data_IF_131650394701
#
_entry.id   IF_131650394701
#
_cell.length_a   1.000
_cell.length_b   1.000
_cell.length_c   1.000
_cell.angle_alpha   90.00
_cell.angle_beta   90.00
_cell.angle_gamma   90.00
#
_symmetry.space_group_name_H-M   'P 1'
#
loop_
_entity.id
_entity.type
_entity.pdbx_description
1 polymer ?
#
# COMPACT_ATOMS: atom_id res chain seq x y z
N UNK A 1 -5.45 0.03 -21.46
CA UNK A 1 -6.36 0.06 -22.21
C UNK A 1 -6.00 -0.68 -23.90
N UNK A 2 -5.94 -1.96 -23.16
CA UNK A 2 -5.94 -3.06 -24.17
C UNK A 2 -7.06 -3.29 -23.95
N UNK A 3 -8.47 -3.40 -24.90
CA UNK A 3 -9.70 -4.03 -24.62
C UNK A 3 -9.77 -5.38 -24.37
N UNK A 4 -10.80 -5.86 -23.86
CA UNK A 4 -10.70 -7.46 -23.10
C UNK A 4 -10.65 -8.91 -23.80
N UNK A 5 -9.71 -8.49 -24.91
CA UNK A 5 -9.47 -9.70 -25.76
C UNK A 5 -8.50 -10.57 -25.28
N UNK A 6 -7.27 -10.59 -24.13
CA UNK A 6 -6.26 -10.84 -23.27
C UNK A 6 -6.77 -11.80 -22.35
N UNK A 7 -7.87 -11.27 -21.23
CA UNK A 7 -8.33 -11.92 -20.09
C UNK A 7 -9.22 -11.15 -19.58
N UNK A 8 -10.73 -12.61 -18.94
CA UNK A 8 -11.80 -11.80 -18.61
C UNK A 8 -12.31 -11.47 -17.03
N UNK A 9 -11.17 -11.73 -16.46
CA UNK A 9 -10.69 -11.34 -14.93
C UNK A 9 -9.36 -10.67 -14.45
N UNK A 10 -9.96 -9.79 -13.88
CA UNK A 10 -7.96 -9.05 -12.88
C UNK A 10 -8.19 -9.60 -11.81
N UNK A 11 -7.05 -9.40 -11.03
CA UNK A 11 -7.29 -8.64 -9.51
C UNK A 11 -6.29 -7.24 -9.74
N UNK A 12 -7.06 -6.63 -8.40
CA UNK A 12 -6.11 -4.99 -8.20
C UNK A 12 -6.77 -4.58 -6.82
N UNK A 13 -5.82 -3.72 -6.06
CA UNK A 13 -6.80 -2.93 -4.80
C UNK A 13 -7.54 -2.02 -5.05
N UNK A 14 -8.34 -1.55 -4.09
CA UNK A 14 -9.64 -0.73 -3.99
C UNK A 14 -9.68 0.47 -4.68
N UNK A 15 -8.20 1.18 -5.36
CA UNK A 15 -8.15 2.32 -5.54
C UNK A 15 -8.12 2.21 -7.49
N UNK A 16 -7.78 0.96 -7.98
CA UNK A 16 -7.46 0.67 -9.48
C UNK A 16 -8.81 0.40 -9.74
N UNK A 17 -9.82 -0.07 -8.41
CA UNK A 17 -10.93 -0.72 -8.93
C UNK A 17 -12.15 0.27 -8.83
N UNK A 18 -11.75 1.32 -8.11
CA UNK A 18 -12.53 2.99 -8.17
C UNK A 18 -12.54 3.45 -9.63
N UNK A 19 -11.05 4.02 -10.03
CA UNK A 19 -10.51 5.02 -10.94
C UNK A 19 -11.25 3.71 -12.73
N UNK A 20 -10.70 2.76 -12.13
CA UNK A 20 -11.09 1.56 -13.14
C UNK A 20 -13.05 1.89 -13.52
N UNK A 21 -13.82 2.01 -13.15
CA UNK A 21 -15.11 2.48 -12.84
C UNK A 21 -15.40 3.28 -12.83
N UNK A 22 -14.95 4.45 -12.43
CA UNK A 22 -15.21 6.10 -13.18
C UNK A 22 -14.64 6.09 -14.89
N UNK A 23 -13.83 5.69 -14.52
CA UNK A 23 -13.21 5.46 -16.76
C UNK A 23 -14.06 4.74 -17.46
N UNK A 24 -15.29 3.60 -17.11
CA UNK A 24 -16.07 3.10 -17.31
C UNK A 24 -15.22 1.82 -18.24
N UNK A 25 -14.21 1.51 -17.82
CA UNK A 25 -13.20 0.53 -18.69
C UNK A 25 -13.73 -1.24 -17.68
N UNK A 26 -14.19 -0.91 -16.86
CA UNK A 26 -14.84 -2.22 -16.09
C UNK A 26 -16.50 -2.04 -16.28
N UNK A 27 -16.78 -3.72 -16.26
CA UNK A 27 -18.06 -4.36 -15.86
C UNK A 27 -18.78 -4.33 -14.50
N UNK A 28 -19.86 -3.75 -14.41
CA UNK A 28 -20.68 -3.62 -12.87
C UNK A 28 -20.69 -5.36 -12.49
N UNK A 29 -20.60 -5.74 -11.64
CA UNK A 29 -20.28 -6.97 -11.20
C UNK A 29 -22.41 -7.26 -10.49
N UNK A 30 -22.46 -8.38 -10.88
CA UNK A 30 -24.29 -8.70 -10.47
C UNK A 30 -24.08 -9.13 -8.94
N UNK A 31 -24.10 -8.53 -7.71
CA UNK A 31 -24.44 -9.32 -6.81
C UNK A 31 -25.49 -10.04 -6.47
N UNK A 32 -26.39 -10.37 -7.34
CA UNK A 32 -27.35 -11.18 -6.96
C UNK A 32 -26.62 -12.77 -7.54
N UNK A 33 -25.48 -12.84 -8.20
CA UNK A 33 -24.71 -13.82 -8.84
C UNK A 33 -23.95 -14.14 -7.22
N UNK A 34 -23.43 -13.14 -6.65
CA UNK A 34 -21.74 -12.99 -6.42
C UNK A 34 -22.38 -12.68 -4.68
N UNK A 35 -22.07 -13.70 -3.90
CA UNK A 35 -22.35 -13.65 -2.77
C UNK A 35 -21.20 -13.05 -1.83
N UNK A 36 -21.74 -12.34 -0.82
CA UNK A 36 -20.47 -11.18 -0.34
C UNK A 36 -21.19 -11.31 0.89
N UNK A 37 -21.78 -11.96 1.66
CA UNK A 37 -22.62 -11.87 2.94
C UNK A 37 -21.54 -12.77 3.71
N UNK A 38 -20.88 -13.31 3.70
CA UNK A 38 -19.41 -13.50 4.28
C UNK A 38 -17.84 -12.46 4.06
N UNK A 39 -18.49 -11.54 3.48
CA UNK A 39 -17.10 -10.42 3.00
C UNK A 39 -17.30 -9.43 4.31
N UNK A 40 -15.82 -8.56 4.75
CA UNK A 40 -15.65 -8.06 5.53
C UNK A 40 -16.38 -6.94 4.76
N UNK A 41 -17.55 -6.20 5.78
CA UNK A 41 -18.19 -4.54 5.07
C UNK A 41 -17.34 -3.72 4.67
N UNK A 42 -17.83 -3.09 3.41
CA UNK A 42 -16.49 -2.28 2.68
C UNK A 42 -15.14 -2.84 2.01
N UNK A 43 -15.02 -4.06 1.31
CA UNK A 43 -14.36 -4.82 0.96
C UNK A 43 -14.55 -5.38 -0.52
N UNK A 44 -15.64 -4.46 -0.96
CA UNK A 44 -16.70 -4.66 -2.42
C UNK A 44 -16.61 -3.27 -2.75
N UNK A 45 -16.85 -3.41 -3.84
CA UNK A 45 -17.43 -2.01 -4.89
C UNK A 45 -18.23 -2.74 -6.03
N UNK A 46 -18.90 -1.75 -6.38
CA UNK A 46 -19.79 -1.49 -7.55
C UNK A 46 -19.37 -2.79 -8.95
N UNK A 47 -17.79 -2.51 -8.89
CA UNK A 47 -16.68 -2.93 -10.14
C UNK A 47 -15.95 -4.17 -9.62
N UNK A 48 -15.69 -4.59 -7.96
CA UNK A 48 -15.22 -5.35 -7.72
C UNK A 48 -15.52 -6.08 -6.78
N UNK A 49 -15.32 -7.39 -6.22
CA UNK A 49 -15.60 -8.12 -5.28
C UNK A 49 -14.30 -8.66 -4.64
N UNK A 50 -14.29 -8.19 -3.41
CA UNK A 50 -13.09 -8.41 -2.33
C UNK A 50 -12.51 -9.84 -2.36
N UNK A 51 -11.31 -9.70 -2.66
CA UNK A 51 -10.56 -11.44 -2.67
C UNK A 51 -9.67 -11.49 -1.28
N UNK A 52 -9.11 -10.31 -1.06
CA UNK A 52 -8.28 -10.60 0.50
C UNK A 52 -7.98 -9.40 1.04
N UNK A 53 -7.63 -8.96 2.18
CA UNK A 53 -7.04 -7.69 3.14
C UNK A 53 -5.56 -7.95 3.22
N UNK A 54 -5.56 -6.92 2.77
CA UNK A 54 -3.60 -6.65 3.47
C UNK A 54 -3.51 -5.46 3.77
N UNK A 55 -2.36 -4.75 4.69
CA UNK A 55 -1.90 -3.40 5.40
C UNK A 55 -0.59 -3.42 4.58
N UNK A 56 -0.58 -1.44 4.26
CA UNK A 56 1.07 -1.23 4.07
C UNK A 56 1.03 -0.87 6.07
N UNK A 57 2.13 -1.32 5.64
CA UNK A 57 3.16 -1.04 7.32
C UNK A 57 4.32 -0.74 6.83
N UNK A 58 5.23 0.07 7.91
CA UNK A 58 6.78 0.53 7.78
C UNK A 58 6.95 -0.78 8.66
N UNK A 59 8.40 -1.56 7.86
CA UNK A 59 9.04 -2.78 8.31
C UNK A 59 10.24 -1.97 8.74
N UNK A 60 11.28 -2.70 9.54
CA UNK A 60 12.69 -2.52 9.79
C UNK A 60 13.30 -3.64 9.81
N UNK A 61 14.80 -3.31 9.60
CA UNK A 61 15.67 -4.60 9.79
C UNK A 61 16.04 -4.22 11.22
N UNK A 62 15.70 -5.74 11.99
CA UNK A 62 15.95 -6.06 13.17
C UNK A 62 17.65 -6.19 13.35
N UNK A 63 18.45 -6.06 12.96
CA UNK A 63 20.06 -6.33 13.10
C UNK A 63 20.39 -4.36 12.97
N UNK A 64 19.80 -3.98 12.53
CA UNK A 64 19.92 -2.09 12.69
C UNK A 64 18.98 -1.72 14.19
N UNK A 65 17.70 -2.02 14.19
CA UNK A 65 17.47 -1.63 15.35
C UNK A 65 16.87 -1.98 16.77
N UNK A 66 16.71 -3.74 16.24
CA UNK A 66 16.38 -4.59 17.11
C UNK A 66 14.61 -4.48 17.14
N UNK A 67 14.44 -4.76 18.71
CA UNK A 67 12.60 -4.29 18.68
C UNK A 67 12.23 -2.58 19.04
N UNK A 68 13.55 -2.17 18.62
CA UNK A 68 12.98 -0.20 18.67
C UNK A 68 13.12 0.32 17.46
N UNK A 69 12.40 -0.38 16.52
CA UNK A 69 12.00 0.28 14.98
C UNK A 69 11.51 1.17 15.68
N UNK A 70 11.04 2.05 13.89
CA UNK A 70 9.57 2.54 14.02
C UNK A 70 8.27 2.48 14.04
N UNK A 71 8.02 2.65 15.45
CA UNK A 71 6.47 2.43 15.67
C UNK A 71 4.89 3.17 15.17
N UNK A 72 5.31 4.44 14.29
CA UNK A 72 4.58 5.53 13.40
C UNK A 72 4.95 6.02 12.20
N UNK A 73 4.25 6.37 11.45
CA UNK A 73 5.38 6.80 10.41
C UNK A 73 5.30 8.00 10.59
N UNK A 74 5.42 8.83 11.32
CA UNK A 74 6.28 10.03 12.26
C UNK A 74 7.90 9.34 12.11
N UNK A 75 7.92 8.20 13.01
CA UNK A 75 9.27 7.86 13.34
C UNK A 75 9.56 7.22 12.01
N UNK A 76 8.87 6.73 10.80
CA UNK A 76 9.60 6.21 9.90
C UNK A 76 10.19 7.83 8.97
N UNK A 77 9.41 8.62 8.86
CA UNK A 77 9.80 10.09 8.55
C UNK A 77 10.88 10.73 9.35
N UNK A 78 11.34 10.09 10.74
CA UNK A 78 12.52 10.69 11.50
C UNK A 78 13.55 10.50 11.15
N UNK A 79 14.33 10.92 10.27
CA UNK A 79 15.74 10.56 9.85
C UNK A 79 17.11 10.40 10.69
N UNK A 80 16.74 11.59 11.79
CA UNK A 80 17.62 11.70 13.11
C UNK A 80 17.30 11.13 13.76
N UNK A 81 16.54 10.76 14.30
CA UNK A 81 15.78 9.15 15.54
C UNK A 81 16.11 7.94 14.94
N UNK A 82 15.88 7.74 13.92
CA UNK A 82 15.89 6.28 13.15
C UNK A 82 16.54 7.15 11.91
N UNK A 83 18.10 6.72 12.01
CA UNK A 83 18.71 7.11 10.45
C UNK A 83 18.98 5.73 10.12
N UNK A 84 19.64 6.04 8.86
CA UNK A 84 19.21 4.95 7.43
C UNK A 84 18.88 4.65 6.61
N UNK A 85 18.99 3.94 5.68
CA UNK A 85 18.24 4.05 4.56
C UNK A 85 16.89 3.23 4.51
N UNK A 86 16.18 4.01 3.30
CA UNK A 86 14.77 3.60 3.34
C UNK A 86 14.23 3.11 1.96
N UNK A 87 13.51 1.97 1.83
CA UNK A 87 12.68 2.01 0.81
C UNK A 87 11.73 2.33 0.55
N UNK A 88 10.63 2.87 -0.50
CA UNK A 88 9.40 3.06 -0.61
C UNK A 88 8.58 2.79 -1.80
N UNK A 89 7.07 3.22 -2.06
CA UNK A 89 7.07 2.59 -3.44
C UNK A 89 6.73 3.61 -4.07
N UNK A 90 7.76 3.72 -5.45
CA UNK A 90 7.58 4.42 -6.52
C UNK A 90 6.12 5.01 -6.76
N UNK A 91 4.99 4.29 -6.47
CA UNK A 91 3.60 4.42 -7.05
C UNK A 91 2.87 5.49 -6.10
N UNK A 92 1.74 6.14 -5.74
CA UNK A 92 1.25 7.14 -4.78
C UNK A 92 0.44 6.30 -3.77
N UNK A 93 -0.18 5.27 -4.27
CA UNK A 93 -0.83 4.30 -3.29
C UNK A 93 -0.50 4.11 -1.73
N UNK A 94 -1.07 4.60 -1.17
CA UNK A 94 -0.57 4.60 0.37
C UNK A 94 0.78 5.62 0.39
N UNK A 95 1.39 6.25 -0.14
CA UNK A 95 2.58 7.05 0.58
C UNK A 95 2.16 8.32 0.71
N UNK A 96 1.07 8.81 -0.10
CA UNK A 96 0.70 9.93 0.49
C UNK A 96 -0.16 9.88 1.80
N UNK A 97 -1.25 9.03 1.65
CA UNK A 97 -1.44 8.60 3.06
C UNK A 97 -0.06 8.61 4.47
N UNK A 98 0.57 8.18 3.99
CA UNK A 98 1.61 7.79 5.30
C UNK A 98 2.38 9.08 5.31
N UNK A 99 2.90 10.08 4.57
CA UNK A 99 3.50 11.17 4.48
C UNK A 99 2.27 12.55 5.07
N UNK A 100 0.80 12.12 5.39
CA UNK A 100 0.08 12.93 5.89
C UNK A 100 0.03 12.61 7.21
N UNK A 101 -0.17 11.15 7.62
CA UNK A 101 0.05 10.60 9.14
C UNK A 101 1.10 11.01 9.91
N UNK A 102 2.32 10.87 8.81
CA UNK A 102 3.55 11.33 9.47
C UNK A 102 3.71 12.99 9.87
N UNK A 103 2.90 13.49 9.17
CA UNK A 103 3.12 15.12 9.16
C UNK A 103 1.97 15.45 10.23
N UNK A 104 1.41 14.43 10.84
CA UNK A 104 -0.01 14.92 12.02
C UNK A 104 -1.27 14.88 11.82
N UNK A 105 -1.47 14.69 10.58
CA UNK A 105 -3.39 14.59 9.68
C UNK A 105 -3.43 13.60 10.76
N UNK A 106 -4.51 13.72 11.25
CA UNK A 106 -5.65 13.02 11.64
C UNK A 106 -6.25 11.61 10.67
N UNK A 107 -5.92 10.61 11.26
CA UNK A 107 -6.54 9.52 10.04
C UNK A 107 -7.90 9.37 9.36
N UNK A 108 -9.00 10.27 10.25
CA UNK A 108 -10.32 10.61 10.00
C UNK A 108 -10.16 11.23 8.63
N UNK A 109 -9.16 12.83 8.73
CA UNK A 109 -9.09 13.39 7.98
C UNK A 109 -7.77 13.57 6.89
N UNK A 110 -7.41 12.44 6.54
CA UNK A 110 -6.42 12.00 5.50
C UNK A 110 -7.18 12.44 3.75
N UNK A 111 -8.12 11.77 3.81
CA UNK A 111 -8.91 12.10 2.74
C UNK A 111 -9.19 13.12 2.40
N UNK A 112 -9.95 13.87 3.35
CA UNK A 112 -10.54 15.11 3.12
C UNK A 112 -9.30 16.35 3.09
N UNK A 113 -8.05 16.09 3.27
CA UNK A 113 -6.67 16.53 2.99
C UNK A 113 -6.20 16.22 1.81
N UNK A 114 -6.73 15.52 0.81
CA UNK A 114 -5.76 14.63 0.06
C UNK A 114 -7.14 15.17 -1.17
N UNK A 115 -8.11 15.36 -0.73
CA UNK A 115 -9.11 16.11 -1.31
C UNK A 115 -8.80 17.58 -2.60
N UNK A 116 -7.77 17.79 -1.93
CA UNK A 116 -7.18 19.67 -2.07
C UNK A 116 -6.21 19.52 -2.31
N UNK A 117 -5.84 20.31 -3.36
CA UNK A 117 -4.38 20.49 -4.01
C UNK A 117 -3.18 20.87 -2.93
N UNK A 118 -3.67 21.93 -2.32
CA UNK A 118 -2.75 21.98 -0.91
C UNK A 118 -2.26 21.11 0.16
N UNK A 119 -3.13 19.89 -0.11
CA UNK A 119 -3.05 18.91 1.19
C UNK A 119 -2.61 17.64 0.09
N UNK A 120 -2.52 17.78 -1.49
CA UNK A 120 -1.44 16.97 -1.77
C UNK A 120 -0.38 17.06 -2.00
N UNK A 121 -0.22 18.76 -1.78
CA UNK A 121 1.33 19.25 -1.89
C UNK A 121 2.10 18.83 -0.83
N UNK A 122 1.57 19.26 0.29
CA UNK A 122 1.47 19.09 1.58
C UNK A 122 2.14 17.66 2.05
N UNK A 123 1.43 16.25 1.28
CA UNK A 123 1.84 14.80 1.16
C UNK A 123 3.03 15.34 0.73
N UNK A 124 3.17 15.53 -0.42
CA UNK A 124 4.53 15.50 -1.82
C UNK A 124 5.88 15.89 -0.70
N UNK A 125 5.57 17.28 -0.20
CA UNK A 125 6.45 18.34 0.24
C UNK A 125 6.71 17.06 1.63
N UNK A 126 6.25 16.31 2.24
CA UNK A 126 6.35 15.72 3.29
C UNK A 126 7.44 14.48 2.99
N UNK A 127 6.97 13.70 1.74
CA UNK A 127 8.07 12.95 0.98
C UNK A 127 9.12 13.16 0.86
N UNK A 128 9.29 14.41 0.05
CA UNK A 128 10.57 15.22 -0.51
C UNK A 128 11.62 15.36 0.46
N UNK A 129 10.89 15.50 1.89
CA UNK A 129 12.02 16.19 3.05
C UNK A 129 12.76 14.91 3.68
N UNK A 130 12.34 13.70 3.12
CA UNK A 130 13.35 12.47 3.31
C UNK A 130 13.73 11.72 2.14
N UNK A 131 13.68 12.17 1.12
CA UNK A 131 14.26 11.74 -0.65
C UNK A 131 15.62 11.47 -0.38
N UNK A 132 16.51 12.33 0.37
CA UNK A 132 18.14 11.95 0.00
C UNK A 132 18.28 10.74 0.94
N UNK A 133 17.17 10.11 1.94
CA UNK A 133 17.31 8.91 2.70
C UNK A 133 16.73 7.80 1.79
N UNK A 134 15.91 7.82 0.91
CA UNK A 134 15.35 6.88 -0.02
C UNK A 134 16.31 6.23 -0.96
N UNK A 135 16.76 5.01 -0.36
CA UNK A 135 17.79 4.30 -1.57
C UNK A 135 17.27 3.58 -2.67
N UNK A 136 16.24 3.22 -2.32
CA UNK A 136 15.17 2.76 -3.18
C UNK A 136 14.32 2.90 -3.33
N UNK A 137 13.49 2.88 -4.63
CA UNK A 137 12.35 3.49 -5.15
C UNK A 137 11.45 2.43 -5.40
N UNK A 138 11.28 1.03 -4.73
CA UNK A 138 10.49 -0.36 -5.24
C UNK A 138 9.05 -0.24 -6.27
N UNK A 139 9.45 -1.07 -6.81
CA UNK A 139 7.73 -1.15 -8.14
C UNK A 139 7.04 -2.37 -7.95
N UNK A 140 7.32 -3.47 -7.50
CA UNK A 140 7.00 -4.81 -6.92
C UNK A 140 7.05 -5.16 -5.67
N UNK A 141 6.09 -5.98 -5.37
CA UNK A 141 6.30 -6.58 -3.96
C UNK A 141 7.31 -7.34 -3.71
N UNK A 142 7.35 -8.56 -4.37
CA UNK A 142 8.62 -8.91 -4.22
C UNK A 142 10.03 -8.25 -4.09
N UNK A 143 9.83 -6.66 -4.81
CA UNK A 143 11.40 -6.07 -4.22
C UNK A 143 11.71 -5.34 -2.98
N UNK A 144 10.43 -4.94 -2.59
CA UNK A 144 10.60 -4.66 -0.86
C UNK A 144 10.75 -5.83 0.08
N UNK A 145 10.53 -6.97 -0.29
CA UNK A 145 10.62 -7.97 0.73
C UNK A 145 12.29 -8.52 0.42
N UNK A 146 12.49 -8.55 -0.48
CA UNK A 146 14.17 -8.89 -0.96
C UNK A 146 14.90 -7.92 -0.34
N UNK A 147 15.01 -6.69 -0.94
CA UNK A 147 15.56 -5.86 -0.06
C UNK A 147 15.77 -5.78 1.59
N UNK A 148 14.68 -5.89 2.14
CA UNK A 148 14.90 -6.38 3.85
C UNK A 148 15.32 -7.78 3.98
N UNK A 149 15.14 -8.96 3.30
CA UNK A 149 15.46 -10.25 3.07
C UNK A 149 17.52 -10.08 3.22
N UNK A 150 17.90 -9.06 2.35
CA UNK A 150 19.62 -9.11 1.71
C UNK A 150 20.06 -7.58 2.49
N UNK A 151 19.20 -7.15 3.50
CA UNK A 151 19.99 -5.83 4.35
C UNK A 151 20.14 -4.52 3.57
N UNK A 152 20.24 -4.68 2.06
CA UNK A 152 20.20 -3.88 1.60
C UNK A 152 19.43 -2.28 1.82
N UNK A 153 18.44 -2.27 3.12
CA UNK A 153 17.86 -1.24 3.57
C UNK A 153 17.28 -1.08 4.86
N UNK A 154 17.95 -0.48 6.01
CA UNK A 154 17.31 -0.38 7.34
C UNK A 154 15.71 -0.54 7.64
N UNK A 155 15.11 0.11 6.66
CA UNK A 155 13.70 0.25 6.88
C UNK A 155 12.94 0.33 5.48
N UNK A 156 11.63 0.01 5.37
CA UNK A 156 11.05 0.07 3.92
C UNK A 156 9.21 0.27 4.09
N UNK A 157 8.68 0.78 3.42
CA UNK A 157 6.99 0.85 3.11
C UNK A 157 6.89 -0.61 2.79
N UNK A 158 5.97 -1.48 2.97
CA UNK A 158 5.48 -2.44 2.19
C UNK A 158 4.21 -3.62 2.88
N UNK A 159 4.09 -4.72 2.13
CA UNK A 159 2.89 -5.54 2.15
C UNK A 159 3.01 -6.23 4.03
N UNK A 160 2.26 -6.33 4.64
CA UNK A 160 2.51 -7.15 5.74
C UNK A 160 2.72 -8.18 5.71
N UNK A 161 1.61 -9.39 4.46
CA UNK A 161 2.37 -10.39 3.80
C UNK A 161 3.54 -10.95 3.33
N UNK A 162 4.25 -9.99 2.95
CA UNK A 162 5.30 -10.25 2.14
C UNK A 162 6.43 -10.37 3.39
N UNK A 163 6.18 -9.71 3.95
CA UNK A 163 7.30 -9.32 5.16
C UNK A 163 7.09 -10.65 6.38
N UNK A 164 5.92 -11.18 6.55
CA UNK A 164 5.59 -12.70 7.38
C UNK A 164 6.23 -13.49 6.41
N UNK A 165 6.37 -13.89 5.24
CA UNK A 165 7.06 -14.70 4.08
C UNK A 165 8.49 -14.33 4.50
N UNK A 166 8.84 -13.16 4.11
CA UNK A 166 10.52 -13.01 4.89
C UNK A 166 11.01 -13.13 5.82
N UNK A 167 10.40 -13.03 7.01
CA UNK A 167 10.48 -13.57 8.08
C UNK A 167 10.46 -15.21 8.42
N UNK A 168 9.84 -15.62 8.07
CA UNK A 168 9.47 -16.87 7.86
C UNK A 168 10.83 -17.66 7.06
N UNK A 169 11.10 -17.03 6.39
CA UNK A 169 11.97 -17.49 5.23
C UNK A 169 14.05 -17.02 6.15
N UNK A 170 13.56 -16.62 7.54
CA UNK A 170 15.19 -16.12 7.81
C UNK A 170 15.45 -14.57 8.24
N UNK A 171 14.69 -13.44 6.92
CA UNK A 171 14.44 -12.50 7.23
C UNK A 171 14.63 -11.85 8.51
N UNK A 172 15.49 -10.71 9.04
CA UNK A 172 15.73 -10.34 9.99
C UNK A 172 14.93 -8.58 10.02
N UNK A 173 13.15 -8.98 9.74
CA UNK A 173 12.71 -8.06 9.59
C UNK A 173 11.67 -8.03 10.88
N UNK A 174 11.19 -7.03 11.26
CA UNK A 174 9.48 -6.64 12.31
C UNK A 174 9.03 -5.57 11.57
N UNK A 175 7.84 -5.31 11.89
CA UNK A 175 6.92 -4.04 11.72
C UNK A 175 6.14 -4.33 12.61
N UNK A 176 5.31 -3.17 13.18
CA UNK A 176 4.51 -3.12 14.09
C UNK A 176 2.86 -2.26 13.10
N UNK A 177 1.87 -3.12 13.88
CA UNK A 177 0.60 -2.87 13.46
C UNK A 177 0.29 -1.70 13.34
N UNK A 178 0.22 -0.75 13.91
CA UNK A 178 0.21 0.75 14.75
C UNK A 178 0.40 1.80 13.19
N UNK A 179 1.27 0.92 12.36
CA UNK A 179 1.99 2.27 10.62
C UNK A 179 0.35 1.17 10.31
N UNK A 180 -0.11 0.24 10.50
CA UNK A 180 -1.41 -0.21 9.46
C UNK A 180 -1.68 0.76 8.69
N UNK A 181 -2.09 0.41 6.94
CA UNK A 181 -3.08 1.37 6.47
C UNK A 181 -3.32 -0.30 5.63
N UNK A 182 -4.74 -0.07 6.36
CA UNK A 182 -5.82 -1.53 5.69
C UNK A 182 -5.93 -1.00 4.26
N UNK A 183 -5.62 -2.29 3.33
CA UNK A 183 -6.34 -2.06 1.81
C UNK A 183 -6.96 -3.53 1.61
N UNK A 184 -8.00 -3.65 0.26
CA UNK A 184 -8.11 -5.09 -0.03
C UNK A 184 -7.93 -4.75 -1.54
N UNK A 185 -7.53 -6.36 -1.62
CA UNK A 185 -7.98 -6.67 -3.17
C UNK A 185 -8.62 -7.49 -3.76
N UNK A 186 -9.28 -7.07 -5.11
CA UNK A 186 -10.73 -7.82 -5.47
C UNK A 186 -10.55 -7.88 -7.00
N UNK A 187 -11.40 -9.12 -7.58
CA UNK A 187 -11.66 -9.33 -8.85
C UNK A 187 -12.90 -8.69 -9.50
N UNK A 188 -12.12 -7.51 -10.55
CA UNK A 188 -12.95 -7.15 -11.19
C UNK A 188 -12.99 -7.66 -13.21
N UNK A 189 -14.24 -7.21 -13.35
CA UNK A 189 -14.56 -7.90 -15.49
C UNK A 189 -14.07 -6.34 -15.78
N UNK A 190 -13.05 -7.37 -17.03
CA UNK A 190 -12.81 -5.53 -18.20
C UNK A 190 -13.72 -5.25 -18.86
N UNK A 191 -14.04 -4.34 -19.33
CA UNK A 191 -15.71 -4.02 -20.47
C UNK A 191 -15.65 -4.86 -21.44
N UNK A 192 -16.34 -5.69 -21.87
CA UNK A 192 -16.23 -6.57 -23.44
C UNK A 192 -15.64 -7.67 -22.94
N UNK A 193 -15.28 -8.03 -21.65
CA UNK A 193 -15.16 -9.67 -21.65
C UNK A 193 -15.69 -10.66 -21.74
N UNK A 194 -15.64 -11.90 -22.75
CA UNK A 194 -16.52 -12.55 -23.51
C UNK A 194 -16.64 -13.76 -22.95
N UNK A 195 -16.37 -14.24 -21.65
CA UNK A 195 -16.74 -15.27 -20.80
C UNK A 195 -17.23 -14.88 -19.42
#
# INVERSE_FOLDING_TARGET
KSGGDKFDMFSSGAGSCASGGAEGVLEKLDYSIIDVSSHIPGTWSEYCAGADIFSVVAAWNTDTYGDNGPRSWADFYDVEKFPGTRAMRSKVDAQLETALLADGVPMSEVYNVLSTEEGMDRALDKIRSIKDHIAVWWTSGAMHAQLMKDGEVDMTTGWNGRFDVAKKDGANVAYDWKTGIMDWEGYGIPKGAKN
#
